data_IF_055397171256
#
_entry.id   IF_055397171256
#
_cell.length_a   1.000
_cell.length_b   1.000
_cell.length_c   1.000
_cell.angle_alpha   90.00
_cell.angle_beta   90.00
_cell.angle_gamma   90.00
#
_symmetry.space_group_name_H-M   'P 1'
#
loop_
_entity.id
_entity.type
_entity.pdbx_description
1 polymer ?
#
# COMPACT_ATOMS: atom_id res chain seq x y z
N UNK A 1 103.93 -44.47 -22.97
CA UNK A 1 103.54 -42.93 -23.22
C UNK A 1 102.12 -42.77 -23.79
N UNK A 2 101.50 -42.13 -22.63
CA UNK A 2 100.59 -41.98 -22.32
C UNK A 2 100.00 -39.99 -22.38
N UNK A 3 99.32 -39.50 -23.11
CA UNK A 3 98.93 -38.33 -22.96
C UNK A 3 97.74 -37.82 -22.70
N UNK A 4 97.27 -37.92 -21.59
CA UNK A 4 96.02 -37.00 -20.84
C UNK A 4 95.33 -36.56 -22.03
N UNK A 5 94.20 -36.32 -22.59
CA UNK A 5 93.21 -35.47 -23.49
C UNK A 5 92.86 -34.34 -22.32
N UNK A 6 92.57 -33.23 -22.65
CA UNK A 6 92.48 -31.92 -21.98
C UNK A 6 91.29 -31.53 -22.75
N UNK A 7 89.95 -31.77 -21.73
CA UNK A 7 88.41 -31.35 -22.48
C UNK A 7 88.50 -29.70 -22.16
N UNK A 8 87.86 -29.12 -22.86
CA UNK A 8 87.98 -27.51 -22.82
C UNK A 8 86.17 -27.48 -22.26
N UNK A 9 87.01 -26.18 -21.37
CA UNK A 9 85.95 -25.87 -19.96
C UNK A 9 85.27 -24.37 -20.79
N UNK A 10 84.05 -24.65 -21.20
CA UNK A 10 83.21 -23.92 -21.71
C UNK A 10 82.76 -22.68 -20.56
N UNK A 11 83.45 -21.14 -21.08
CA UNK A 11 83.31 -20.49 -20.13
C UNK A 11 81.98 -19.99 -20.17
N UNK A 12 80.75 -20.04 -19.32
CA UNK A 12 79.69 -19.14 -18.99
C UNK A 12 79.81 -18.04 -19.22
N UNK A 13 79.40 -17.33 -20.33
CA UNK A 13 79.13 -16.12 -20.47
C UNK A 13 77.92 -15.41 -21.09
N UNK A 14 76.94 -15.56 -20.03
CA UNK A 14 75.63 -15.31 -19.88
C UNK A 14 75.24 -13.62 -18.86
N UNK A 15 75.74 -13.49 -18.27
CA UNK A 15 75.35 -12.47 -17.02
C UNK A 15 74.72 -11.53 -17.39
N UNK A 16 74.70 -11.23 -18.78
CA UNK A 16 74.07 -9.31 -18.80
C UNK A 16 72.97 -9.64 -19.67
N UNK A 17 72.20 -10.72 -19.99
CA UNK A 17 71.44 -10.74 -20.83
C UNK A 17 69.89 -10.91 -19.83
N UNK A 18 70.80 -11.89 -18.89
CA UNK A 18 69.93 -12.23 -16.96
C UNK A 18 69.27 -11.14 -16.44
N UNK A 19 70.54 -9.91 -16.52
CA UNK A 19 70.72 -8.79 -15.51
C UNK A 19 69.20 -8.04 -16.65
N UNK A 20 69.45 -8.02 -17.90
CA UNK A 20 68.82 -7.33 -18.53
C UNK A 20 66.95 -8.05 -18.51
N UNK A 21 67.41 -9.05 -18.49
CA UNK A 21 65.79 -9.57 -18.47
C UNK A 21 65.18 -9.41 -17.42
N UNK A 22 65.99 -9.56 -15.73
CA UNK A 22 65.39 -9.31 -14.37
C UNK A 22 65.03 -7.79 -14.62
N UNK A 23 65.60 -6.93 -14.96
CA UNK A 23 65.22 -5.48 -14.49
C UNK A 23 63.50 -5.03 -15.67
N UNK A 24 63.68 -5.72 -16.40
CA UNK A 24 62.18 -5.93 -17.26
C UNK A 24 61.08 -6.75 -17.06
N UNK A 25 61.24 -7.33 -15.62
CA UNK A 25 60.32 -8.46 -15.43
C UNK A 25 59.97 -8.11 -14.08
N UNK A 26 60.67 -7.54 -13.03
CA UNK A 26 60.20 -7.23 -11.69
C UNK A 26 59.71 -5.78 -12.20
N UNK A 27 59.51 -4.78 -13.10
CA UNK A 27 58.10 -3.78 -12.79
C UNK A 27 57.19 -3.82 -13.60
N UNK A 28 57.15 -5.47 -14.42
CA UNK A 28 56.05 -5.96 -15.11
C UNK A 28 55.17 -6.42 -13.87
N UNK A 29 55.54 -7.15 -12.92
CA UNK A 29 55.16 -8.27 -11.24
C UNK A 29 54.98 -6.72 -10.78
N UNK A 30 55.49 -5.95 -10.41
CA UNK A 30 55.65 -4.63 -9.15
C UNK A 30 53.77 -4.26 -9.96
N UNK A 31 53.45 -3.95 -10.83
CA UNK A 31 52.01 -3.75 -11.85
C UNK A 31 50.45 -4.70 -11.14
N UNK A 32 51.37 -5.99 -11.27
CA UNK A 32 50.00 -6.83 -10.99
C UNK A 32 49.53 -6.78 -9.26
N UNK A 33 50.09 -6.25 -8.43
CA UNK A 33 49.75 -6.22 -7.25
C UNK A 33 48.31 -4.97 -7.08
N UNK A 34 48.39 -4.13 -7.41
CA UNK A 34 47.54 -3.45 -7.45
C UNK A 34 46.18 -3.28 -7.81
N UNK A 35 45.45 -4.57 -8.02
CA UNK A 35 44.01 -4.57 -7.73
C UNK A 35 43.84 -5.42 -6.56
N UNK A 36 44.07 -4.85 -5.33
CA UNK A 36 43.03 -5.25 -4.12
C UNK A 36 41.94 -4.37 -4.13
N UNK A 37 41.20 -4.63 -5.06
CA UNK A 37 40.01 -3.44 -4.69
C UNK A 37 39.20 -4.20 -3.34
N UNK A 38 39.46 -3.53 -2.28
CA UNK A 38 38.84 -4.26 -1.14
C UNK A 38 37.20 -4.13 -1.74
N UNK A 39 36.06 -5.10 -1.29
CA UNK A 39 35.07 -4.81 -1.78
C UNK A 39 34.33 -3.75 -0.73
N UNK A 40 34.02 -2.59 -0.86
CA UNK A 40 33.40 -1.75 -0.06
C UNK A 40 32.32 -2.50 1.29
N UNK A 41 32.77 -2.18 2.12
CA UNK A 41 32.21 -2.93 2.93
C UNK A 41 30.64 -2.93 2.42
N UNK A 42 29.73 -4.02 2.61
CA UNK A 42 28.89 -4.52 1.90
C UNK A 42 28.01 -3.62 3.73
N UNK A 43 27.21 -2.67 3.24
CA UNK A 43 26.66 -1.93 4.53
C UNK A 43 25.95 -3.03 5.51
N UNK A 44 25.97 -2.70 6.91
CA UNK A 44 25.22 -3.93 7.77
C UNK A 44 23.57 -3.91 7.11
N UNK A 45 23.52 -5.19 7.14
CA UNK A 45 22.22 -5.93 6.83
C UNK A 45 21.23 -4.97 5.69
N UNK A 46 21.23 -5.21 4.87
CA UNK A 46 20.63 -5.07 3.79
C UNK A 46 19.52 -6.01 3.95
N UNK A 47 18.02 -5.05 4.96
CA UNK A 47 16.93 -5.49 4.60
C UNK A 47 16.22 -6.72 3.62
N UNK A 48 15.62 -7.58 3.77
CA UNK A 48 15.17 -8.04 2.80
C UNK A 48 14.70 -7.32 1.75
N UNK A 49 15.00 -7.45 0.27
CA UNK A 49 14.75 -6.39 -0.89
C UNK A 49 13.13 -6.61 -0.55
N UNK A 50 12.20 -7.33 0.15
CA UNK A 50 11.27 -7.48 0.17
C UNK A 50 10.15 -6.26 1.27
N UNK A 51 11.14 -6.07 2.03
CA UNK A 51 11.04 -4.97 3.31
C UNK A 51 11.12 -3.04 2.39
N UNK A 52 11.94 -3.37 1.14
CA UNK A 52 11.54 -1.87 0.94
C UNK A 52 10.64 -1.30 -0.06
N UNK A 53 10.43 -0.29 -0.11
CA UNK A 53 9.36 0.45 -1.67
C UNK A 53 9.99 0.38 -2.54
N UNK A 54 9.47 -0.47 -3.59
CA UNK A 54 10.19 0.07 -4.82
C UNK A 54 9.97 1.57 -5.58
N UNK A 55 8.95 2.19 -5.14
CA UNK A 55 8.63 3.30 -5.48
C UNK A 55 8.38 4.28 -4.12
N UNK A 56 8.51 5.38 -3.62
CA UNK A 56 8.12 6.80 -2.87
C UNK A 56 7.90 7.86 -3.35
N UNK A 57 6.64 7.93 -3.56
CA UNK A 57 5.93 9.70 -4.37
C UNK A 57 5.76 10.46 -3.50
N UNK A 58 5.89 11.84 -3.63
CA UNK A 58 5.22 12.78 -2.58
C UNK A 58 4.47 13.78 -3.33
N UNK A 59 3.31 14.18 -2.52
CA UNK A 59 2.26 15.19 -3.12
C UNK A 59 1.75 14.63 -4.35
N UNK A 60 0.88 13.31 -4.18
CA UNK A 60 -0.02 12.56 -5.56
C UNK A 60 -1.34 12.38 -4.97
N UNK A 61 -1.82 12.97 -6.54
CA UNK A 61 -3.09 12.88 -6.71
C UNK A 61 -3.24 11.70 -7.75
N UNK A 62 -4.37 10.58 -7.20
CA UNK A 62 -4.47 9.77 -7.99
C UNK A 62 -5.77 9.20 -8.27
N UNK A 63 -5.88 8.98 -9.66
CA UNK A 63 -7.42 8.79 -10.10
C UNK A 63 -7.76 6.98 -10.02
N UNK A 64 -8.74 6.82 -9.23
CA UNK A 64 -9.65 5.40 -9.96
C UNK A 64 -10.48 5.75 -10.93
N UNK A 65 -10.53 5.09 -11.90
CA UNK A 65 -11.39 4.45 -12.63
C UNK A 65 -11.89 3.34 -13.16
N UNK A 66 -13.19 3.02 -13.26
CA UNK A 66 -14.01 2.03 -13.44
C UNK A 66 -14.78 2.15 -14.92
N UNK A 67 -14.29 1.28 -16.03
CA UNK A 67 -14.86 0.81 -17.31
C UNK A 67 -14.85 2.11 -18.10
N UNK A 68 -13.38 3.33 -18.33
CA UNK A 68 -13.14 4.61 -18.60
C UNK A 68 -13.89 5.98 -17.55
N UNK A 69 -14.63 5.32 -16.73
CA UNK A 69 -15.02 6.72 -16.00
C UNK A 69 -14.23 6.64 -14.52
N UNK A 70 -14.01 8.13 -14.22
CA UNK A 70 -12.96 8.33 -12.75
C UNK A 70 -14.32 8.55 -11.93
N UNK A 71 -14.13 7.24 -10.44
CA UNK A 71 -14.76 6.92 -9.56
C UNK A 71 -14.42 7.53 -8.14
N UNK A 72 -13.01 7.32 -8.24
CA UNK A 72 -12.46 8.03 -6.77
C UNK A 72 -11.30 8.74 -7.37
N UNK A 73 -10.94 9.84 -6.49
CA UNK A 73 -9.42 10.70 -6.32
C UNK A 73 -9.35 9.93 -4.87
N UNK A 74 -7.69 9.85 -5.14
CA UNK A 74 -7.22 9.89 -3.72
C UNK A 74 -6.06 10.92 -3.59
N UNK A 75 -5.72 11.81 -2.48
CA UNK A 75 -4.44 12.82 -2.08
C UNK A 75 -4.13 12.51 -0.91
N UNK A 76 -2.63 12.15 -0.90
CA UNK A 76 -1.83 12.31 -0.04
C UNK A 76 -0.04 12.61 -0.01
N UNK A 77 -0.09 12.90 1.19
CA UNK A 77 1.71 13.60 0.85
C UNK A 77 2.56 12.92 0.63
N UNK A 78 2.36 11.52 0.42
CA UNK A 78 3.06 10.45 0.82
C UNK A 78 2.54 9.02 0.38
N UNK A 79 3.42 8.47 -0.89
CA UNK A 79 2.62 6.81 -1.18
C UNK A 79 4.05 6.58 -1.28
N UNK A 80 3.92 5.08 -0.82
CA UNK A 80 4.79 3.81 -0.84
C UNK A 80 3.89 2.73 -1.50
N UNK A 81 4.34 2.14 -2.82
CA UNK A 81 4.63 0.54 -3.24
C UNK A 81 5.25 -0.34 -2.75
N UNK A 82 5.06 -1.59 -2.03
CA UNK A 82 5.64 -2.79 -2.30
C UNK A 82 4.79 -3.43 -3.05
N UNK A 83 6.04 -4.03 -4.07
CA UNK A 83 5.60 -5.60 -5.26
C UNK A 83 5.96 -6.63 -4.81
N UNK A 84 6.88 -6.69 -3.54
CA UNK A 84 7.19 -7.96 -3.43
C UNK A 84 6.92 -8.35 -2.37
N UNK A 85 5.77 -7.81 -1.48
CA UNK A 85 5.13 -8.34 -0.40
C UNK A 85 4.26 -9.36 -1.14
N UNK A 86 3.17 -10.23 -0.25
CA UNK A 86 2.33 -10.69 -0.57
C UNK A 86 1.67 -11.11 0.87
N UNK A 87 0.72 -9.83 0.21
CA UNK A 87 -0.55 -9.38 -0.86
C UNK A 87 0.48 -8.08 -0.96
N UNK A 88 0.52 -7.99 -2.38
CA UNK A 88 1.14 -5.92 -2.80
C UNK A 88 1.04 -5.61 -1.73
N UNK A 89 1.01 -4.40 -1.43
CA UNK A 89 1.00 -3.41 -0.89
C UNK A 89 1.27 -1.92 -1.07
N UNK A 90 0.59 -0.65 -1.11
CA UNK A 90 0.71 0.49 -1.09
C UNK A 90 0.64 1.07 0.56
N UNK A 91 1.14 1.72 0.82
CA UNK A 91 1.06 2.77 1.80
C UNK A 91 1.24 4.07 1.98
N UNK A 92 0.10 4.81 2.71
CA UNK A 92 0.10 6.44 2.37
C UNK A 92 0.00 6.80 4.23
N UNK A 93 1.12 6.90 4.92
CA UNK A 93 1.18 6.73 6.23
C UNK A 93 1.02 8.74 6.48
N UNK A 94 1.00 10.09 5.83
CA UNK A 94 1.04 10.77 6.08
C UNK A 94 -0.25 11.55 5.69
N UNK A 95 -1.43 10.89 6.04
CA UNK A 95 -2.55 11.56 5.34
C UNK A 95 -3.12 10.99 4.56
N UNK A 96 -4.33 10.91 4.23
CA UNK A 96 -5.38 10.46 3.23
C UNK A 96 -6.87 11.25 3.05
N UNK A 97 -6.82 11.65 1.70
CA UNK A 97 -8.23 12.19 1.63
C UNK A 97 -8.44 11.53 -0.09
N UNK A 98 -9.44 10.72 0.21
CA UNK A 98 -10.58 10.35 -1.09
C UNK A 98 -11.68 11.12 -1.29
N UNK A 99 -11.89 11.26 -2.57
CA UNK A 99 -13.00 11.74 -3.13
C UNK A 99 -13.70 10.83 -3.69
N UNK A 100 -15.64 10.62 -3.93
CA UNK A 100 -16.64 9.34 -4.53
C UNK A 100 -17.02 10.32 -5.65
N UNK A 101 -17.03 10.36 -6.78
CA UNK A 101 -17.58 11.07 -7.85
C UNK A 101 -18.54 10.22 -8.51
N UNK A 102 -19.78 11.04 -8.77
CA UNK A 102 -21.05 10.80 -9.31
C UNK A 102 -20.88 10.40 -10.86
N UNK A 103 -22.12 10.03 -11.34
CA UNK A 103 -21.77 10.37 -13.04
C UNK A 103 -21.58 11.59 -13.75
N UNK A 104 -22.18 11.99 -13.15
CA UNK A 104 -21.82 13.78 -13.70
C UNK A 104 -20.59 14.37 -12.93
N UNK A 105 -19.39 13.84 -12.50
CA UNK A 105 -18.47 13.85 -12.15
C UNK A 105 -18.27 14.89 -10.88
N UNK A 106 -19.38 14.98 -10.19
CA UNK A 106 -19.73 15.77 -8.39
C UNK A 106 -18.96 14.95 -7.30
N UNK A 107 -18.35 15.70 -6.70
CA UNK A 107 -17.81 14.97 -5.17
C UNK A 107 -18.82 14.98 -4.83
N UNK A 108 -19.34 13.62 -4.33
CA UNK A 108 -20.00 13.34 -3.39
C UNK A 108 -20.35 12.67 -1.98
N UNK A 109 -18.74 12.32 -1.86
CA UNK A 109 -18.58 11.32 -0.94
C UNK A 109 -17.16 12.07 -0.42
N UNK A 110 -16.90 11.98 0.72
CA UNK A 110 -15.58 12.68 0.87
C UNK A 110 -14.68 11.62 2.01
N UNK A 111 -13.72 10.95 2.21
CA UNK A 111 -12.78 10.18 3.45
C UNK A 111 -11.38 10.64 3.69
N UNK A 112 -11.86 11.04 5.09
CA UNK A 112 -10.43 11.42 5.43
C UNK A 112 -10.17 10.35 6.73
N UNK A 113 -8.54 9.83 6.46
CA UNK A 113 -7.85 9.06 7.72
C UNK A 113 -6.56 9.83 8.00
N UNK A 114 -6.02 9.22 9.19
CA UNK A 114 -4.76 9.28 9.48
C UNK A 114 -3.16 8.64 8.61
N UNK A 115 -3.63 7.65 8.05
CA UNK A 115 -2.93 6.42 7.76
C UNK A 115 -4.43 5.69 6.74
N UNK A 116 -3.69 5.07 5.91
CA UNK A 116 -3.82 3.80 4.97
C UNK A 116 -2.91 2.71 4.04
N UNK A 117 -3.74 1.74 3.70
CA UNK A 117 -2.80 0.34 3.27
C UNK A 117 -4.42 -0.12 2.08
N UNK A 118 -3.60 -0.09 1.25
CA UNK A 118 -4.53 -0.62 0.22
C UNK A 118 -3.47 -2.47 -0.40
N UNK A 119 -4.21 -3.03 -0.34
CA UNK A 119 -3.59 -4.38 -0.69
C UNK A 119 -4.04 -5.13 -1.99
N UNK A 120 -3.32 -5.37 -2.83
CA UNK A 120 -3.78 -6.09 -4.29
C UNK A 120 -4.23 -4.81 -5.20
N UNK A 121 -4.22 -3.83 -4.62
CA UNK A 121 -4.89 -2.56 -5.44
C UNK A 121 -6.87 -2.41 -4.92
N UNK A 122 -7.43 -3.62 -4.60
CA UNK A 122 -8.75 -4.02 -4.06
C UNK A 122 -8.85 -3.45 -2.44
N UNK A 123 -8.36 -4.47 -1.73
CA UNK A 123 -8.84 -4.06 -0.52
C UNK A 123 -7.82 -2.83 0.29
N UNK A 124 -8.53 -1.99 0.71
CA UNK A 124 -8.39 -0.67 1.70
C UNK A 124 -8.82 -0.48 2.75
N UNK A 125 -7.50 -0.65 3.82
CA UNK A 125 -7.92 0.04 5.10
C UNK A 125 -7.54 1.29 5.69
N UNK A 126 -8.30 2.18 6.14
CA UNK A 126 -8.19 3.09 6.80
C UNK A 126 -8.29 3.21 8.04
N UNK A 127 -7.22 3.65 8.44
CA UNK A 127 -6.32 4.11 9.96
C UNK A 127 -6.79 5.13 10.40
N UNK A 128 -7.03 5.57 11.61
CA UNK A 128 -6.80 6.47 12.70
C UNK A 128 -7.62 7.61 12.40
N UNK A 129 -8.89 8.07 13.14
CA UNK A 129 -9.49 9.15 12.78
C UNK A 129 -9.95 9.67 11.64
N UNK A 130 -10.62 8.45 11.07
CA UNK A 130 -11.41 7.44 10.02
C UNK A 130 -12.52 8.49 9.90
N UNK A 131 -12.64 9.34 8.89
CA UNK A 131 -14.23 10.34 9.01
C UNK A 131 -14.82 10.27 7.96
N UNK A 132 -16.19 9.99 7.13
CA UNK A 132 -16.89 9.85 5.88
C UNK A 132 -18.16 11.30 6.07
N UNK A 133 -17.90 12.01 4.90
CA UNK A 133 -19.21 12.40 5.01
C UNK A 133 -19.80 12.56 3.20
N UNK A 134 -20.91 11.54 3.61
CA UNK A 134 -21.67 11.40 2.63
C UNK A 134 -22.75 12.77 2.46
N UNK A 135 -22.49 13.56 1.32
CA UNK A 135 -23.41 15.09 0.92
C UNK A 135 -24.79 14.61 0.12
N UNK A 136 -24.57 12.98 -0.24
CA UNK A 136 -26.24 13.27 -1.05
C UNK A 136 -26.92 13.11 0.48
N UNK A 137 -26.86 11.97 1.34
CA UNK A 137 -27.55 11.32 2.47
C UNK A 137 -27.26 12.51 3.31
N UNK A 138 -26.72 13.15 3.22
CA UNK A 138 -26.18 14.34 4.95
C UNK A 138 -25.70 13.33 5.90
N UNK A 139 -24.77 11.82 5.36
CA UNK A 139 -24.75 11.59 6.41
C UNK A 139 -23.00 11.30 6.68
N UNK A 140 -22.47 11.48 7.99
CA UNK A 140 -21.19 11.62 8.45
C UNK A 140 -21.03 9.66 9.40
N UNK A 141 -19.67 9.39 8.77
CA UNK A 141 -19.47 7.91 9.63
C UNK A 141 -18.06 8.35 10.42
N UNK A 142 -17.76 8.23 11.53
CA UNK A 142 -16.35 7.84 12.14
C UNK A 142 -15.83 6.84 13.56
N UNK A 143 -15.02 6.39 12.82
CA UNK A 143 -14.18 5.23 13.71
C UNK A 143 -12.98 5.71 13.61
N UNK A 144 -11.86 4.23 14.15
CA UNK A 144 -10.53 4.47 13.82
C UNK A 144 -10.14 3.52 13.40
N UNK A 145 -11.07 2.84 12.50
CA UNK A 145 -11.17 1.83 10.88
C UNK A 145 -11.78 1.74 10.46
N UNK A 146 -11.60 1.86 9.28
CA UNK A 146 -12.78 1.84 8.33
C UNK A 146 -12.05 0.32 7.08
N UNK A 147 -12.30 -0.40 6.59
CA UNK A 147 -12.38 -1.03 5.43
C UNK A 147 -13.11 -1.25 4.31
N UNK A 148 -12.76 -1.01 2.71
CA UNK A 148 -13.72 -0.93 1.80
C UNK A 148 -12.83 -1.69 0.78
N UNK A 149 -13.92 -3.00 0.61
CA UNK A 149 -13.37 -3.98 -0.56
C UNK A 149 -13.89 -3.52 -1.77
N UNK A 150 -13.15 -3.11 -2.30
CA UNK A 150 -13.51 -3.03 -3.97
C UNK A 150 -13.92 -3.95 -4.85
N UNK A 151 -13.33 -5.27 -4.64
CA UNK A 151 -14.00 -5.99 -5.54
C UNK A 151 -15.51 -6.64 -4.96
N UNK A 152 -15.65 -6.32 -3.76
CA UNK A 152 -16.79 -7.10 -2.91
C UNK A 152 -18.38 -6.21 -2.80
N UNK A 153 -17.34 -4.45 -3.12
CA UNK A 153 -18.22 -3.53 -3.42
C UNK A 153 -19.08 -3.26 -1.75
N UNK A 154 -18.07 -2.86 -0.90
CA UNK A 154 -18.52 -3.04 0.28
C UNK A 154 -17.56 -2.02 1.11
N UNK A 155 -18.44 -1.66 2.33
CA UNK A 155 -17.26 -0.74 3.26
C UNK A 155 -17.68 -1.59 4.37
N UNK A 156 -16.95 -1.82 5.58
CA UNK A 156 -17.29 -2.60 6.39
C UNK A 156 -16.18 -2.20 7.94
N UNK A 157 -16.40 -2.33 8.96
CA UNK A 157 -15.39 -2.35 10.12
C UNK A 157 -15.86 -2.85 11.41
N UNK A 158 -15.08 -3.40 12.12
CA UNK A 158 -15.36 -4.19 13.41
C UNK A 158 -14.19 -3.61 14.65
N UNK A 159 -14.40 -2.40 14.32
CA UNK A 159 -14.57 -0.98 15.96
C UNK A 159 -15.51 -0.53 16.14
N UNK A 160 -15.62 0.36 16.84
CA UNK A 160 -16.18 1.43 17.44
C UNK A 160 -16.56 2.51 16.40
N UNK A 161 -17.69 2.53 15.91
CA UNK A 161 -18.53 3.69 15.10
C UNK A 161 -19.18 4.52 15.38
N UNK A 162 -19.79 5.63 14.76
CA UNK A 162 -20.89 6.44 15.01
C UNK A 162 -20.87 6.63 13.74
N UNK A 163 -22.50 6.95 13.56
CA UNK A 163 -23.28 6.92 12.34
C UNK A 163 -24.09 8.13 12.52
N UNK A 164 -24.36 9.26 11.85
CA UNK A 164 -25.06 10.60 11.88
C UNK A 164 -25.74 10.90 11.07
N UNK A 165 -26.86 11.02 10.97
CA UNK A 165 -27.71 10.90 9.99
C UNK A 165 -28.87 12.11 10.11
N UNK A 166 -29.87 12.84 9.59
CA UNK A 166 -30.49 13.91 10.20
C UNK A 166 -31.28 13.67 10.84
N UNK A 167 -31.73 12.20 10.62
CA UNK A 167 -32.87 11.37 11.34
C UNK A 167 -32.76 10.82 12.08
N UNK A 168 -31.36 10.13 11.94
CA UNK A 168 -30.57 9.12 13.19
C UNK A 168 -29.69 9.19 13.63
N UNK A 169 -29.09 9.05 14.64
CA UNK A 169 -27.84 8.23 15.31
C UNK A 169 -27.85 7.26 15.52
N UNK A 170 -26.42 6.60 14.71
CA UNK A 170 -26.32 5.01 15.18
C UNK A 170 -24.61 4.90 15.75
N UNK A 171 -24.40 4.08 16.72
CA UNK A 171 -23.20 3.64 17.49
C UNK A 171 -23.69 2.17 17.73
N UNK A 172 -22.37 1.73 17.10
CA UNK A 172 -22.21 0.24 17.37
C UNK A 172 -20.51 -0.22 17.33
N UNK A 173 -20.27 -1.56 16.97
CA UNK A 173 -19.24 -2.25 16.86
C UNK A 173 -18.76 -2.57 15.55
N UNK A 174 -19.84 -3.08 15.21
CA UNK A 174 -19.73 -3.74 13.41
C UNK A 174 -20.13 -3.49 12.58
N UNK A 175 -20.34 -2.63 11.69
CA UNK A 175 -21.16 -2.69 10.44
C UNK A 175 -20.70 -3.06 9.04
N UNK A 176 -21.72 -3.26 8.12
CA UNK A 176 -21.06 -3.54 6.72
C UNK A 176 -22.01 -2.30 5.94
N UNK A 177 -22.06 -1.59 4.60
CA UNK A 177 -22.67 -1.77 3.77
C UNK A 177 -22.14 -1.62 2.23
N UNK A 178 -22.99 -1.28 1.65
CA UNK A 178 -22.50 -1.44 0.45
C UNK A 178 -21.99 0.08 -0.11
N UNK A 179 -21.04 0.07 -1.06
CA UNK A 179 -20.08 1.67 -1.44
C UNK A 179 -20.90 2.66 -1.47
N UNK A 180 -22.25 2.30 -1.94
CA UNK A 180 -23.10 4.07 -2.08
C UNK A 180 -23.98 3.33 -0.77
N UNK A 181 -23.74 3.47 0.56
CA UNK A 181 -24.10 3.41 2.04
C UNK A 181 -25.79 3.34 2.10
N UNK A 182 -26.44 2.64 1.27
CA UNK A 182 -27.90 2.45 0.92
C UNK A 182 -28.05 1.01 2.05
N UNK A 183 -27.47 -0.04 1.76
CA UNK A 183 -27.84 -1.05 3.17
C UNK A 183 -26.50 -1.05 3.93
N UNK A 184 -27.24 -1.36 5.18
CA UNK A 184 -26.59 -1.20 6.39
C UNK A 184 -27.14 -2.31 7.45
N UNK A 185 -25.69 -2.24 7.36
CA UNK A 185 -25.93 -4.00 8.34
C UNK A 185 -25.10 -3.37 9.66
N UNK A 186 -25.76 -3.80 11.35
CA UNK A 186 -24.61 -3.45 12.39
C UNK A 186 -25.05 -4.25 12.93
N UNK A 187 -24.24 -4.50 14.16
CA UNK A 187 -24.10 -5.12 15.24
C UNK A 187 -23.60 -4.69 16.76
N UNK A 188 -24.78 -4.59 17.30
CA UNK A 188 -23.82 -4.26 18.89
C UNK A 188 -24.38 -2.98 18.92
N UNK A 189 -25.55 -2.78 18.21
CA UNK A 189 -25.93 -1.29 18.20
C UNK A 189 -26.76 -1.07 19.10
N UNK A 190 -26.41 0.83 19.15
CA UNK A 190 -27.74 1.56 19.86
C UNK A 190 -27.69 3.20 18.87
N UNK A 191 -29.11 3.86 19.02
CA UNK A 191 -29.71 4.65 18.64
C UNK A 191 -30.37 4.91 18.83
N UNK A 192 -30.82 6.67 18.35
CA UNK A 192 -31.80 7.19 18.66
C UNK A 192 -32.49 7.61 17.20
N UNK A 193 -33.55 7.28 16.91
CA UNK A 193 -34.61 7.82 16.12
C UNK A 193 -35.65 8.59 16.40
N UNK A 194 -35.96 9.91 15.54
CA UNK A 194 -37.33 10.49 15.83
C UNK A 194 -38.51 9.60 15.20
N UNK A 195 -38.93 9.28 16.84
CA UNK A 195 -40.58 9.14 16.11
C UNK A 195 -41.35 10.14 15.72
N UNK A 196 -42.19 9.54 14.18
CA UNK A 196 -43.41 10.45 13.71
C UNK A 196 -44.38 9.54 15.07
N UNK A 197 -44.57 10.24 16.10
CA UNK A 197 -46.16 10.29 16.15
C UNK A 197 -47.44 9.72 14.86
N UNK A 198 -48.03 8.59 14.80
CA UNK A 198 -48.51 8.47 14.17
C UNK A 198 -50.28 9.69 14.29
N UNK A 199 -50.00 10.07 13.60
CA UNK A 199 -51.02 11.27 13.54
C UNK A 199 -52.43 10.00 14.03
N UNK A 200 -53.10 10.95 15.13
CA UNK A 200 -54.16 9.74 15.86
C UNK A 200 -55.39 10.17 14.37
N UNK A 201 -55.31 10.47 13.34
CA UNK A 201 -56.71 10.59 12.13
C UNK A 201 -56.27 9.82 11.47
N UNK A 202 -55.01 9.01 11.15
CA UNK A 202 -54.38 8.53 9.63
C UNK A 202 -55.53 7.33 9.98
N UNK A 203 -56.74 7.14 9.72
CA UNK A 203 -57.39 6.25 8.96
C UNK A 203 -57.62 5.04 7.84
N UNK A 204 -56.48 5.14 7.73
CA UNK A 204 -56.25 4.49 5.97
C UNK A 204 -55.62 3.03 6.08
N UNK A 205 -55.39 2.32 7.49
CA UNK A 205 -55.43 1.01 7.22
C UNK A 205 -56.70 -0.15 8.11
N UNK A 206 -57.88 0.17 7.92
CA UNK A 206 -58.58 -0.83 7.45
C UNK A 206 -58.21 -2.27 7.02
N UNK A 207 -57.37 -3.10 7.30
CA UNK A 207 -57.20 -4.54 6.75
C UNK A 207 -58.21 -4.89 7.59
N UNK A 208 -59.62 -5.67 6.09
CA UNK A 208 -60.41 -6.21 6.52
C UNK A 208 -59.94 -7.59 6.48
N UNK A 209 -60.20 -8.29 7.53
CA UNK A 209 -60.04 -9.75 7.51
C UNK A 209 -60.41 -10.39 6.45
N UNK A 210 -59.72 -11.83 6.22
CA UNK A 210 -60.27 -12.56 4.77
C UNK A 210 -61.42 -13.40 5.48
N UNK A 211 -62.45 -13.71 4.47
CA UNK A 211 -63.95 -14.20 4.42
C UNK A 211 -63.10 -15.99 5.16
N UNK A 212 -63.78 -16.38 6.18
CA UNK A 212 -63.79 -17.74 6.67
C UNK A 212 -63.73 -19.10 5.21
N UNK A 213 -62.82 -19.86 5.32
CA UNK A 213 -62.66 -21.10 4.29
C UNK A 213 -64.28 -21.95 4.31
N UNK A 214 -64.98 -22.17 2.91
CA UNK A 214 -66.44 -22.81 2.64
C UNK A 214 -65.95 -24.58 3.86
#
# INVERSE_FOLDING_TARGET
SNRPLALPTKKYQNNSILKRLFNYILPVLALSAACTSEAPPMGENIESRDSMPVMTTYGVSKLISDSGVTRYKVITEEWRVFDKTHPQRQEFLKGIYMERYDDNQNANLHITADTAYCFDQNLWELRGRVYVDDKVKQMTYSSDVLFWDMRKHIFYADRPFIIDEPTRHVEGTWFQSDEQMKTLEVKNSSGSMPFKDKDPNDTTDQQTPPPPPP
#
